data_IF_937829547877
#
_entry.id   IF_937829547877
#
_cell.length_a   1.000
_cell.length_b   1.000
_cell.length_c   1.000
_cell.angle_alpha   90.00
_cell.angle_beta   90.00
_cell.angle_gamma   90.00
#
_symmetry.space_group_name_H-M   'P 1'
#
loop_
_entity.id
_entity.type
_entity.pdbx_description
1 polymer ?
#
# COMPACT_ATOMS: atom_id res chain seq x y z
N UNK A 1 3.20 45.89 13.27
CA UNK A 1 2.21 44.63 12.83
C UNK A 1 2.81 44.96 11.46
N UNK A 2 3.73 43.96 11.09
CA UNK A 2 4.40 42.88 10.05
C UNK A 2 3.92 41.66 10.44
N UNK A 3 2.69 41.30 10.76
CA UNK A 3 2.27 39.67 10.70
C UNK A 3 1.72 39.40 9.46
N UNK A 4 1.79 37.80 9.41
CA UNK A 4 1.40 37.19 8.53
C UNK A 4 1.56 36.61 7.16
N UNK A 5 2.73 37.47 6.48
CA UNK A 5 3.43 37.23 4.97
C UNK A 5 4.48 36.11 5.12
N UNK A 6 4.89 35.94 6.19
CA UNK A 6 5.68 35.15 6.19
C UNK A 6 6.18 33.19 6.52
N UNK A 7 4.22 33.46 6.65
CA UNK A 7 4.10 31.78 7.26
C UNK A 7 3.11 30.85 6.55
N UNK A 8 3.29 31.22 4.81
CA UNK A 8 2.89 30.19 3.68
C UNK A 8 4.43 29.47 3.43
N UNK A 9 5.35 29.58 4.56
CA UNK A 9 6.69 28.44 4.39
C UNK A 9 5.93 26.92 4.31
N UNK A 10 4.29 26.65 4.95
CA UNK A 10 4.21 25.98 4.99
C UNK A 10 3.00 24.73 4.38
N UNK A 11 2.78 25.23 2.93
CA UNK A 11 2.84 24.33 2.31
C UNK A 11 3.59 23.72 1.81
N UNK A 12 4.39 22.70 3.03
CA UNK A 12 4.77 21.43 2.76
C UNK A 12 3.85 20.67 1.52
N UNK A 13 5.06 20.13 0.63
CA UNK A 13 4.74 19.62 -0.88
C UNK A 13 3.29 18.88 -0.89
N UNK A 14 2.55 19.68 -1.63
CA UNK A 14 1.53 18.97 -1.94
C UNK A 14 1.61 17.43 -2.36
N UNK A 15 1.37 16.88 -1.58
CA UNK A 15 1.50 14.98 -1.77
C UNK A 15 0.46 14.64 -2.42
N UNK A 16 0.43 14.78 -3.71
CA UNK A 16 -0.28 14.06 -4.38
C UNK A 16 -1.10 12.61 -3.72
N UNK A 17 -2.00 13.19 -2.98
CA UNK A 17 -2.81 12.32 -2.56
C UNK A 17 -3.54 11.45 -3.63
N UNK A 18 -2.49 10.15 -3.77
CA UNK A 18 -3.38 8.96 -4.64
C UNK A 18 -4.26 8.47 -4.20
N UNK A 19 -4.90 7.74 -4.68
CA UNK A 19 -6.25 7.34 -4.47
C UNK A 19 -6.35 6.86 -3.04
N UNK A 20 -6.73 6.91 -2.66
CA UNK A 20 -6.75 5.78 -1.30
C UNK A 20 -7.15 4.31 -0.91
N UNK A 21 -6.76 3.98 -1.67
CA UNK A 21 -7.13 1.90 -1.22
C UNK A 21 -7.45 1.90 0.07
N UNK A 22 -9.20 2.40 0.09
CA UNK A 22 -9.79 1.68 1.62
C UNK A 22 -9.35 0.63 2.18
N UNK A 23 -9.97 0.38 2.97
CA UNK A 23 -9.99 -2.13 3.94
C UNK A 23 -10.84 -2.29 2.91
N UNK A 24 -12.03 -1.37 2.58
CA UNK A 24 -13.02 -2.37 2.02
C UNK A 24 -12.50 -2.47 -0.03
N UNK A 25 -11.59 -1.93 -0.30
CA UNK A 25 -11.40 -1.93 -1.51
C UNK A 25 -10.08 -3.30 -1.45
N UNK A 26 -9.14 -2.84 -0.52
CA UNK A 26 -8.02 -3.85 -0.08
C UNK A 26 -8.68 -5.34 -0.17
N UNK A 27 -9.94 -5.80 0.92
CA UNK A 27 -10.19 -7.13 0.94
C UNK A 27 -10.92 -7.22 -0.69
N UNK A 28 -11.35 -6.65 -1.38
CA UNK A 28 -11.56 -7.17 -2.67
C UNK A 28 -10.40 -7.61 -3.32
N UNK A 29 -9.28 -7.41 -3.38
CA UNK A 29 -8.18 -7.98 -3.99
C UNK A 29 -7.72 -9.43 -2.63
N UNK A 30 -9.07 -9.52 -1.72
CA UNK A 30 -8.06 -10.77 -0.84
C UNK A 30 -9.27 -11.58 -1.51
N UNK A 31 -10.41 -11.53 -2.09
CA UNK A 31 -11.67 -12.20 -2.20
C UNK A 31 -11.59 -13.31 -3.12
N UNK A 32 -10.29 -13.79 -3.76
CA UNK A 32 -10.06 -14.91 -4.36
C UNK A 32 -9.96 -16.02 -3.23
N UNK A 33 -9.56 -15.88 -2.16
CA UNK A 33 -9.60 -16.98 -1.09
C UNK A 33 -11.09 -16.82 -0.37
N UNK A 34 -11.51 -17.70 0.44
CA UNK A 34 -12.47 -17.66 1.33
C UNK A 34 -12.43 -17.02 2.42
N UNK A 35 -13.00 -16.02 2.99
CA UNK A 35 -12.62 -15.94 4.42
C UNK A 35 -11.61 -15.07 4.18
N UNK A 36 -10.76 -14.93 3.60
CA UNK A 36 -9.35 -13.91 3.56
C UNK A 36 -9.86 -12.43 3.49
N UNK A 37 -8.81 -11.79 4.55
CA UNK A 37 -9.15 -10.54 4.80
C UNK A 37 -7.93 -9.61 4.60
N UNK A 38 -7.47 -8.56 3.92
CA UNK A 38 -6.48 -7.58 4.05
C UNK A 38 -6.13 -7.22 5.41
N UNK A 39 -4.90 -7.20 5.67
CA UNK A 39 -4.00 -7.32 7.27
C UNK A 39 -3.60 -5.63 7.00
N UNK A 40 -4.26 -4.79 8.30
CA UNK A 40 -3.82 -3.27 8.25
C UNK A 40 -1.91 -3.48 8.72
N UNK A 41 -0.82 -3.14 7.93
CA UNK A 41 0.24 -3.42 7.99
C UNK A 41 0.91 -2.01 8.68
N UNK A 42 1.18 -2.02 9.69
CA UNK A 42 1.93 -0.49 9.92
C UNK A 42 3.94 -0.70 9.91
N UNK A 43 3.69 0.64 9.37
CA UNK A 43 5.38 0.86 8.93
C UNK A 43 6.35 -0.28 9.73
N UNK A 44 6.37 -0.58 10.62
CA UNK A 44 7.24 -1.20 11.64
C UNK A 44 7.43 -2.52 10.88
N UNK A 45 6.07 -2.94 10.08
CA UNK A 45 6.44 -4.42 9.83
C UNK A 45 7.18 -4.36 8.23
N UNK A 46 7.91 -3.52 8.12
CA UNK A 46 8.68 -3.46 6.40
C UNK A 46 9.58 -4.13 7.11
N UNK A 47 9.67 -5.16 5.48
CA UNK A 47 10.46 -6.05 5.09
C UNK A 47 10.36 -7.21 6.23
N UNK A 48 8.74 -7.34 6.39
CA UNK A 48 8.24 -8.45 7.06
C UNK A 48 7.95 -9.48 5.79
N UNK A 49 7.86 -10.84 5.90
CA UNK A 49 6.97 -11.77 5.12
C UNK A 49 5.57 -11.71 5.51
N UNK A 50 4.88 -12.17 4.33
CA UNK A 50 3.26 -12.57 4.92
C UNK A 50 2.64 -13.59 6.09
N UNK A 51 3.81 -14.44 6.40
CA UNK A 51 3.84 -15.07 7.57
C UNK A 51 3.80 -14.38 8.56
N UNK A 52 4.96 -13.75 8.59
CA UNK A 52 4.86 -13.07 10.16
C UNK A 52 3.91 -12.06 10.35
N UNK A 53 3.61 -11.00 9.29
CA UNK A 53 2.43 -10.22 9.02
C UNK A 53 1.27 -10.55 9.55
N UNK A 54 0.82 -12.43 8.95
CA UNK A 54 -0.33 -12.40 9.63
C UNK A 54 -0.10 -13.19 10.79
N UNK A 55 0.85 -13.48 10.82
CA UNK A 55 0.67 -13.97 12.62
C UNK A 55 0.80 -12.94 13.95
N UNK A 56 1.23 -11.59 13.41
CA UNK A 56 1.33 -10.62 13.90
C UNK A 56 0.28 -9.59 14.17
N UNK A 57 -1.02 -10.32 13.21
CA UNK A 57 -2.21 -9.62 12.93
C UNK A 57 -3.07 -9.90 14.20
N UNK A 58 -3.56 -8.64 14.87
CA UNK A 58 -4.75 -8.01 15.79
C UNK A 58 -5.64 -8.96 15.48
N UNK A 59 -6.15 -10.00 14.34
CA UNK A 59 -7.38 -10.41 13.72
C UNK A 59 -7.35 -11.60 14.37
N UNK A 60 -7.98 -12.61 13.96
CA UNK A 60 -8.45 -14.03 14.20
C UNK A 60 -7.70 -14.38 12.88
N UNK A 61 -7.40 -13.98 11.78
CA UNK A 61 -6.73 -14.37 10.84
C UNK A 61 -4.94 -13.75 11.05
N UNK A 62 -4.43 -15.07 11.14
CA UNK A 62 -3.10 -15.17 11.68
C UNK A 62 -2.32 -16.37 10.55
N UNK A 63 -3.00 -16.77 9.66
CA UNK A 63 -2.29 -17.51 8.19
C UNK A 63 -2.55 -16.71 6.83
N UNK A 64 -1.33 -16.80 6.67
CA UNK A 64 -1.14 -15.96 5.32
C UNK A 64 -1.75 -16.77 4.27
N UNK A 65 -2.18 -16.17 3.21
CA UNK A 65 -3.28 -16.65 1.87
C UNK A 65 -2.49 -16.46 0.77
N UNK A 66 -2.40 -15.22 0.76
CA UNK A 66 -1.61 -14.36 -0.88
C UNK A 66 -1.08 -12.76 0.01
N UNK A 67 -0.50 -12.81 -1.13
CA UNK A 67 0.07 -11.10 -1.26
C UNK A 67 -0.25 -10.63 -2.61
N UNK A 68 -1.29 -10.24 -2.77
CA UNK A 68 -1.76 -9.52 -4.40
C UNK A 68 -0.74 -8.15 -4.39
N UNK A 69 -0.52 -7.80 -5.53
CA UNK A 69 0.24 -6.87 -5.83
C UNK A 69 -0.90 -5.18 -6.24
N UNK A 70 -0.68 -4.54 -6.16
CA UNK A 70 -2.25 -3.46 -6.31
C UNK A 70 -0.88 -1.83 -7.04
N UNK A 71 -1.52 -2.24 -8.85
CA UNK A 71 -0.82 -0.90 -9.38
C UNK A 71 -1.59 0.17 -8.84
N UNK A 72 -1.25 1.84 -8.59
CA UNK A 72 -2.33 2.35 -8.34
C UNK A 72 -2.05 3.57 -9.23
N UNK A 73 -2.28 3.56 -10.46
CA UNK A 73 -2.07 4.55 -11.76
C UNK A 73 -2.42 6.07 -10.99
N UNK A 74 -1.73 6.66 -12.57
CA UNK A 74 -1.88 8.19 -12.19
C UNK A 74 -3.58 8.71 -12.59
N UNK A 75 -3.85 8.11 -13.47
CA UNK A 75 -5.44 8.34 -13.29
C UNK A 75 -5.97 8.00 -12.14
N UNK A 76 -5.47 7.70 -10.98
CA UNK A 76 -6.82 7.46 -9.74
C UNK A 76 -6.92 6.22 -9.83
N UNK A 77 -6.53 5.24 -10.65
CA UNK A 77 -7.48 3.89 -10.78
C UNK A 77 -6.31 2.96 -10.54
N UNK A 78 -7.34 1.47 -10.35
CA UNK A 78 -6.04 0.73 -9.33
C UNK A 78 -5.96 -0.56 -11.07
N UNK A 79 -5.09 -0.56 -10.89
CA UNK A 79 -4.80 -2.28 -11.99
C UNK A 79 -4.07 -3.16 -11.32
N UNK A 80 -4.33 -4.46 -11.71
CA UNK A 80 -4.11 -5.85 -11.27
C UNK A 80 -2.97 -6.21 -11.98
N UNK A 81 -3.17 -5.75 -13.47
CA UNK A 81 -2.26 -6.30 -14.67
C UNK A 81 -0.88 -6.27 -14.41
N UNK A 82 -0.01 -6.09 -13.52
CA UNK A 82 1.29 -5.90 -13.32
C UNK A 82 1.66 -6.99 -12.33
N UNK A 83 2.37 -7.91 -12.68
CA UNK A 83 1.87 -9.51 -11.88
C UNK A 83 3.16 -9.61 -11.42
N UNK A 84 3.72 -8.85 -10.15
CA UNK A 84 4.56 -8.59 -9.45
C UNK A 84 3.99 -9.24 -7.91
N UNK A 85 2.77 -9.80 -7.99
CA UNK A 85 2.52 -10.92 -6.78
C UNK A 85 3.85 -11.38 -5.74
N UNK A 86 3.49 -11.35 -4.61
CA UNK A 86 4.50 -12.33 -3.47
C UNK A 86 4.18 -13.46 -2.76
N UNK A 87 5.16 -13.80 -2.74
CA UNK A 87 5.11 -15.38 -2.23
C UNK A 87 4.59 -15.05 -0.38
N UNK A 88 3.93 -15.66 0.47
CA UNK A 88 3.78 -15.15 1.76
C UNK A 88 4.82 -15.35 2.40
N UNK A 89 6.22 -16.21 2.11
CA UNK A 89 7.42 -16.18 1.98
C UNK A 89 8.21 -15.18 1.61
N UNK A 90 8.10 -14.76 1.33
CA UNK A 90 8.84 -12.94 0.31
C UNK A 90 8.10 -12.15 1.26
N UNK A 91 9.61 -11.61 1.53
CA UNK A 91 9.36 -9.96 2.36
C UNK A 91 8.79 -8.85 1.75
N UNK A 92 8.13 -8.18 2.50
CA UNK A 92 7.08 -7.29 1.65
C UNK A 92 7.96 -5.72 2.28
N UNK A 93 7.98 -5.17 1.40
CA UNK A 93 8.69 -3.68 1.33
C UNK A 93 7.69 -2.63 1.24
N UNK A 94 6.83 -2.28 0.80
CA UNK A 94 5.68 -1.74 0.66
C UNK A 94 4.35 -2.39 0.84
N UNK A 95 3.66 -2.55 2.13
CA UNK A 95 2.61 -2.99 2.39
C UNK A 95 1.34 -1.96 2.35
N UNK A 96 0.25 -2.10 1.92
CA UNK A 96 -0.78 -1.38 1.90
C UNK A 96 -1.00 -1.13 3.80
N UNK A 97 -1.41 0.04 4.15
CA UNK A 97 -1.96 1.35 3.50
C UNK A 97 -0.37 2.26 2.84
N UNK A 98 0.57 1.71 3.09
CA UNK A 98 1.61 2.75 3.07
C UNK A 98 2.06 2.84 1.68
N UNK A 99 2.29 1.49 1.16
CA UNK A 99 2.89 1.45 -0.13
C UNK A 99 4.57 2.06 -0.29
N UNK A 100 5.00 2.45 -1.17
CA UNK A 100 5.93 2.95 -1.79
C UNK A 100 5.98 4.27 -1.52
N UNK A 101 7.14 5.23 -0.35
CA UNK A 101 7.57 6.80 -0.73
C UNK A 101 8.53 7.10 -1.91
N UNK A 102 7.99 7.87 -2.37
CA UNK A 102 8.40 8.72 -3.61
C UNK A 102 8.80 10.23 -3.33
N UNK A 103 9.97 10.41 -3.73
CA UNK A 103 10.47 11.88 -3.43
C UNK A 103 10.50 13.31 -4.42
N UNK A 104 10.09 12.65 -5.32
CA UNK A 104 9.88 13.73 -6.23
C UNK A 104 9.38 12.89 -7.79
N UNK A 105 7.71 12.93 -8.49
CA UNK A 105 8.14 12.14 -9.63
C UNK A 105 8.78 12.96 -10.96
N UNK A 106 9.25 12.10 -11.70
CA UNK A 106 10.48 13.56 -12.76
C UNK A 106 9.34 13.06 -14.01
N UNK A 107 8.99 14.58 -14.55
CA UNK A 107 8.14 14.41 -16.25
C UNK A 107 8.32 13.75 -17.21
N UNK A 108 9.35 12.76 -17.66
CA UNK A 108 9.65 12.02 -18.53
C UNK A 108 9.06 11.10 -18.52
N UNK A 109 7.57 10.79 -18.30
CA UNK A 109 6.92 9.83 -18.50
C UNK A 109 7.12 8.53 -18.61
N UNK A 110 8.59 8.12 -17.89
CA UNK A 110 8.90 6.61 -17.50
C UNK A 110 8.06 6.10 -15.93
N UNK A 111 8.08 7.42 -15.21
CA UNK A 111 8.18 7.43 -13.36
C UNK A 111 6.64 7.32 -13.28
N UNK A 112 5.62 7.23 -14.43
CA UNK A 112 4.10 7.53 -13.87
C UNK A 112 3.20 6.26 -13.64
N UNK A 113 4.10 5.11 -13.10
CA UNK A 113 4.24 3.79 -12.70
C UNK A 113 4.08 3.99 -11.25
N UNK A 114 3.64 4.89 -10.86
CA UNK A 114 2.93 5.29 -9.72
C UNK A 114 2.30 4.43 -8.53
N UNK A 115 2.87 4.48 -7.22
CA UNK A 115 1.67 3.91 -6.56
C UNK A 115 1.57 2.18 -5.93
N UNK A 116 3.19 1.52 -6.11
CA UNK A 116 2.84 0.40 -5.71
C UNK A 116 2.38 -0.28 -4.45
N UNK A 117 1.84 -1.38 -4.01
CA UNK A 117 1.53 -1.77 -2.86
C UNK A 117 1.40 -2.92 -2.63
N UNK A 118 1.75 -3.50 -1.83
CA UNK A 118 1.22 -5.10 -1.73
C UNK A 118 0.26 -5.08 -0.72
N UNK A 119 -0.69 -5.98 -0.83
CA UNK A 119 -1.92 -6.13 0.23
C UNK A 119 -1.70 -7.53 0.46
N UNK A 120 -1.38 -7.95 1.89
CA UNK A 120 -1.16 -8.69 2.35
C UNK A 120 -2.68 -9.77 2.90
N UNK A 121 -3.14 -10.54 2.08
CA UNK A 121 -4.62 -11.27 2.68
C UNK A 121 -4.27 -12.30 3.74
N UNK A 122 -4.74 -12.27 4.35
CA UNK A 122 -5.04 -13.40 5.64
C UNK A 122 -6.22 -13.80 6.17
N UNK A 123 -5.94 -15.47 6.10
CA UNK A 123 -7.34 -16.22 6.37
C UNK A 123 -7.26 -16.71 8.25
N UNK A 124 -8.09 -16.74 8.60
CA UNK A 124 -8.02 -18.27 9.78
C UNK A 124 -6.95 -19.14 9.66
#
# INVERSE_FOLDING_TARGET
>A
MEEAKGKIASLGSIENIRVIVTKSDADKFCSSVPGALAAHVPPSYLGKTGKEICAANNREQKSCSQVPFIWVSNNNRYDNRIHHNKGCSEPVEYAWPWGKPYSNPNTYGGEWHHGSTWVVCCSK
#
